data_IF_667922497771
#
_entry.id   IF_667922497771
#
_cell.length_a   1.000
_cell.length_b   1.000
_cell.length_c   1.000
_cell.angle_alpha   90.00
_cell.angle_beta   90.00
_cell.angle_gamma   90.00
#
_symmetry.space_group_name_H-M   'P 1'
#
loop_
_entity.id
_entity.type
_entity.pdbx_description
1 polymer ?
#
# COMPACT_ATOMS: atom_id res chain seq x y z
N UNK A 1 10.26 -12.69 -29.40
CA UNK A 1 9.43 -12.06 -28.59
C UNK A 1 8.48 -11.11 -29.16
N UNK A 2 7.49 -10.75 -28.27
CA UNK A 2 6.57 -9.94 -29.16
C UNK A 2 5.66 -8.60 -28.42
N UNK A 3 6.13 -7.43 -28.81
CA UNK A 3 6.11 -6.43 -28.36
C UNK A 3 4.45 -6.41 -27.89
N UNK A 4 4.23 -6.05 -26.46
CA UNK A 4 3.02 -6.04 -26.08
C UNK A 4 1.98 -4.63 -25.67
N UNK A 5 0.91 -4.15 -26.53
CA UNK A 5 0.45 -2.99 -26.56
C UNK A 5 -0.89 -2.75 -25.37
N UNK A 6 -0.96 -1.66 -24.96
CA UNK A 6 -1.77 -1.67 -24.27
C UNK A 6 -2.99 0.03 -24.17
N UNK A 7 -1.95 1.39 -24.01
CA UNK A 7 -2.91 2.60 -24.57
C UNK A 7 -3.02 2.52 -25.62
N UNK A 8 -3.64 1.94 -26.35
CA UNK A 8 -3.66 1.85 -28.05
C UNK A 8 -5.48 1.44 -27.99
N UNK A 9 -5.89 2.13 -29.16
CA UNK A 9 -7.80 1.68 -29.60
C UNK A 9 -7.46 -0.02 -30.23
N UNK A 10 -8.66 -0.53 -29.67
CA UNK A 10 -9.09 -1.66 -30.04
C UNK A 10 -9.94 -2.10 -30.96
N UNK A 11 -9.37 -2.08 -32.42
CA UNK A 11 -10.34 -1.72 -33.71
C UNK A 11 -11.88 -2.83 -33.23
N UNK A 12 -11.85 -4.33 -32.96
CA UNK A 12 -12.49 -5.20 -32.27
C UNK A 12 -13.35 -5.15 -31.01
N UNK A 13 -12.53 -4.08 -30.04
CA UNK A 13 -12.35 -4.11 -28.18
C UNK A 13 -11.78 -5.10 -27.44
N UNK A 14 -11.07 -5.88 -28.16
CA UNK A 14 -10.58 -6.99 -27.11
C UNK A 14 -8.86 -6.89 -27.61
N UNK A 15 -8.20 -6.02 -28.20
CA UNK A 15 -6.70 -6.01 -28.96
C UNK A 15 -5.66 -5.98 -28.18
N UNK A 16 -6.32 -4.82 -27.82
CA UNK A 16 -4.81 -3.85 -26.58
C UNK A 16 -5.76 -4.24 -24.96
N UNK A 17 -6.11 -5.46 -24.19
CA UNK A 17 -6.54 -5.19 -22.92
C UNK A 17 -5.47 -4.86 -22.03
N UNK A 18 -5.90 -3.54 -21.00
CA UNK A 18 -5.50 -3.41 -19.86
C UNK A 18 -5.94 -3.78 -18.68
N UNK A 19 -5.23 -4.46 -18.01
CA UNK A 19 -5.17 -4.87 -16.63
C UNK A 19 -4.62 -4.10 -15.79
N UNK A 20 -4.75 -4.81 -14.52
CA UNK A 20 -4.86 -4.12 -13.22
C UNK A 20 -2.94 -3.96 -13.00
N UNK A 21 -2.33 -5.09 -13.35
CA UNK A 21 -0.76 -5.02 -13.66
C UNK A 21 0.20 -3.89 -14.46
N UNK A 22 -0.63 -4.26 -15.83
CA UNK A 22 -0.20 -3.02 -16.89
C UNK A 22 -0.54 -1.56 -16.43
N UNK A 23 -1.27 -1.43 -15.80
CA UNK A 23 -2.37 0.13 -15.14
C UNK A 23 -1.14 0.47 -14.16
N UNK A 24 -0.61 -1.21 -12.74
CA UNK A 24 0.37 -0.48 -11.57
C UNK A 24 1.46 -0.59 -12.13
N UNK A 25 2.11 -0.65 -13.63
CA UNK A 25 3.23 -0.42 -13.34
C UNK A 25 3.74 0.83 -14.04
N UNK A 26 2.56 1.31 -15.26
CA UNK A 26 2.31 2.12 -15.61
C UNK A 26 1.99 3.43 -14.67
N UNK A 27 1.67 3.78 -13.43
CA UNK A 27 1.39 4.59 -12.98
C UNK A 27 2.80 4.67 -11.94
N UNK A 28 3.75 3.59 -12.18
CA UNK A 28 5.11 3.65 -11.13
C UNK A 28 5.46 4.15 -12.12
N UNK A 29 5.61 3.56 -13.07
CA UNK A 29 6.67 4.48 -14.23
C UNK A 29 6.30 6.48 -14.39
N UNK A 30 5.02 6.68 -14.31
CA UNK A 30 4.66 8.11 -14.28
C UNK A 30 5.03 8.79 -13.02
N UNK A 31 4.96 8.46 -12.13
CA UNK A 31 5.82 9.11 -10.72
C UNK A 31 7.24 8.56 -10.31
N UNK A 32 7.56 7.56 -10.77
CA UNK A 32 9.44 7.52 -10.60
C UNK A 32 9.09 6.55 -9.24
N UNK A 33 7.87 5.88 -8.90
CA UNK A 33 8.56 5.07 -7.47
C UNK A 33 8.74 3.76 -7.70
N UNK A 34 9.98 3.05 -7.09
CA UNK A 34 9.88 1.62 -6.39
C UNK A 34 8.92 0.75 -5.90
N UNK A 35 9.06 -0.27 -6.02
CA UNK A 35 8.60 -1.35 -4.64
C UNK A 35 8.52 -0.90 -3.23
N UNK A 36 9.39 -0.30 -2.73
CA UNK A 36 9.99 0.00 -1.65
C UNK A 36 9.47 1.57 -1.26
N UNK A 37 8.65 1.96 -1.98
CA UNK A 37 8.41 3.78 -2.05
C UNK A 37 7.05 3.59 -2.34
N UNK A 38 6.24 4.44 -1.53
CA UNK A 38 4.79 4.81 -1.96
C UNK A 38 4.50 5.86 -2.05
N UNK A 39 3.42 6.43 -2.59
CA UNK A 39 2.75 8.13 -2.69
C UNK A 39 1.38 8.12 -1.34
N UNK A 40 0.96 8.84 -0.05
CA UNK A 40 0.08 8.72 0.74
C UNK A 40 -0.06 10.31 0.50
N UNK A 41 -1.34 10.08 0.86
CA UNK A 41 -1.86 11.52 1.60
C UNK A 41 -3.01 11.42 2.59
N UNK A 42 -2.97 12.11 3.47
CA UNK A 42 -3.91 12.38 4.14
C UNK A 42 -4.55 13.06 4.37
N UNK A 43 -5.88 13.04 3.50
CA UNK A 43 -7.48 14.05 3.40
C UNK A 43 -7.77 14.39 4.93
N UNK A 44 -7.85 13.84 5.76
CA UNK A 44 -8.18 13.93 7.33
C UNK A 44 -6.99 13.50 7.70
N UNK A 45 -6.73 13.77 9.38
CA UNK A 45 -5.67 13.81 9.97
C UNK A 45 -5.77 12.58 10.73
N UNK A 46 -5.35 11.03 10.54
CA UNK A 46 -5.11 9.99 11.28
C UNK A 46 -5.29 10.31 12.91
N UNK A 47 -6.27 9.97 13.23
CA UNK A 47 -6.73 9.94 15.14
C UNK A 47 -5.91 8.96 16.30
N UNK A 48 -5.42 9.11 17.04
CA UNK A 48 -4.73 8.18 18.32
C UNK A 48 -6.00 8.04 18.94
N UNK A 49 -6.07 6.63 19.53
CA UNK A 49 -6.59 6.32 20.70
C UNK A 49 -6.36 5.17 21.78
N UNK A 50 -5.64 5.35 22.91
CA UNK A 50 -5.02 4.54 23.72
C UNK A 50 -3.67 3.84 22.37
N UNK A 51 -3.33 2.82 22.39
CA UNK A 51 -2.24 2.25 22.05
C UNK A 51 -3.01 1.50 20.15
N UNK A 52 -3.86 3.08 19.91
CA UNK A 52 -4.32 2.54 18.47
C UNK A 52 -4.27 3.80 17.61
N UNK A 53 -3.94 3.36 16.29
CA UNK A 53 -4.00 4.58 15.30
C UNK A 53 -5.05 4.25 14.29
N UNK A 54 -5.92 5.40 13.76
CA UNK A 54 -7.14 5.27 12.88
C UNK A 54 -6.75 6.24 11.73
N UNK A 55 -6.92 5.11 10.69
CA UNK A 55 -6.57 6.36 9.44
C UNK A 55 -7.66 6.99 9.42
N UNK A 56 -8.37 7.97 9.00
CA UNK A 56 -9.92 8.38 9.11
C UNK A 56 -10.10 8.31 7.82
N UNK A 57 -8.97 9.10 6.89
CA UNK A 57 -9.27 9.26 5.41
C UNK A 57 -7.66 9.26 4.87
N UNK A 58 -7.05 8.17 4.45
CA UNK A 58 -5.69 8.29 3.67
C UNK A 58 -5.96 7.07 2.93
N UNK A 59 -5.29 7.75 1.86
CA UNK A 59 -5.29 7.45 0.63
C UNK A 59 -3.64 7.31 0.00
N UNK A 60 -3.13 5.93 -0.49
CA UNK A 60 -1.91 5.23 -0.32
C UNK A 60 -1.94 4.86 -2.17
N UNK A 61 -0.63 5.41 -2.53
CA UNK A 61 -0.30 4.34 -3.61
C UNK A 61 1.07 3.25 -3.22
N UNK A 62 0.61 2.26 -3.32
CA UNK A 62 1.76 1.20 -3.40
C UNK A 62 2.18 -0.20 -3.85
N UNK A 63 2.76 -0.30 -4.76
CA UNK A 63 3.11 -0.82 -6.07
C UNK A 63 2.36 -0.67 -7.13
N UNK A 64 2.51 0.31 -7.52
CA UNK A 64 1.19 0.82 -8.28
C UNK A 64 -0.28 0.65 -8.00
N UNK A 65 -0.37 0.42 -6.92
CA UNK A 65 -1.70 -0.04 -6.73
C UNK A 65 -2.21 1.02 -5.75
N UNK A 66 -3.74 1.64 -6.01
CA UNK A 66 -4.10 2.18 -5.46
C UNK A 66 -5.06 1.83 -4.28
N UNK A 67 -5.36 2.56 -3.13
CA UNK A 67 -6.52 1.73 -1.96
C UNK A 67 -6.60 3.01 -0.98
N UNK A 68 -7.67 3.03 -0.30
CA UNK A 68 -7.69 4.20 0.60
C UNK A 68 -8.46 3.29 2.44
N UNK A 69 -7.83 4.12 3.09
CA UNK A 69 -8.04 3.60 4.17
C UNK A 69 -9.14 4.50 5.25
N UNK A 70 -9.96 4.32 5.17
CA UNK A 70 -11.49 4.89 5.75
C UNK A 70 -12.00 3.88 6.85
N UNK A 71 -11.38 5.33 7.99
CA UNK A 71 -11.71 4.71 9.40
C UNK A 71 -11.32 3.28 9.72
N UNK A 72 -9.88 2.95 9.34
CA UNK A 72 -9.52 2.15 9.47
C UNK A 72 -8.58 1.64 10.69
N UNK A 73 -8.24 0.70 11.89
CA UNK A 73 -7.79 0.98 12.81
C UNK A 73 -6.99 -0.04 12.97
N UNK A 74 -5.49 0.43 13.35
CA UNK A 74 -4.42 -0.78 13.73
C UNK A 74 -4.01 -0.67 14.85
N UNK A 75 -4.18 -1.75 15.75
CA UNK A 75 -3.38 -1.48 16.98
C UNK A 75 -1.92 -1.70 17.31
N UNK A 76 -1.56 -0.83 17.95
CA UNK A 76 -0.09 -1.00 18.02
C UNK A 76 0.42 -1.63 19.86
N UNK A 77 1.97 -1.54 19.25
CA UNK A 77 2.58 -2.39 21.07
C UNK A 77 3.31 -1.23 21.39
N UNK A 78 2.43 -1.33 23.04
CA UNK A 78 2.91 -0.16 23.91
C UNK A 78 4.75 -0.21 24.31
N UNK A 79 5.23 0.94 24.69
CA UNK A 79 6.56 1.11 25.01
C UNK A 79 7.36 0.56 23.60
N UNK A 80 7.11 0.59 22.26
CA UNK A 80 7.86 0.47 21.24
C UNK A 80 7.64 1.67 20.19
N UNK A 81 8.42 1.20 18.91
CA UNK A 81 8.40 2.22 17.59
C UNK A 81 7.57 0.86 17.14
N UNK A 82 6.56 1.50 16.79
CA UNK A 82 5.73 0.63 15.44
C UNK A 82 6.06 0.92 14.13
N UNK A 83 6.58 -0.54 13.41
CA UNK A 83 6.04 0.40 12.21
C UNK A 83 5.33 -0.32 10.98
N UNK A 84 4.31 0.87 10.54
CA UNK A 84 3.00 0.00 10.33
C UNK A 84 3.19 -0.07 8.25
N UNK A 85 2.63 -1.13 8.21
CA UNK A 85 3.28 -2.05 6.82
C UNK A 85 1.34 -1.75 6.23
N UNK A 86 1.44 -1.45 4.78
CA UNK A 86 0.56 -2.22 4.32
C UNK A 86 1.00 -3.15 3.50
N UNK A 87 0.29 -4.55 3.55
CA UNK A 87 0.68 -5.51 2.70
C UNK A 87 -0.30 -6.08 1.82
N UNK A 88 0.16 -6.53 0.67
CA UNK A 88 -0.70 -6.47 -0.73
C UNK A 88 -0.66 -7.92 -1.15
N UNK A 89 -1.41 -8.65 -1.00
CA UNK A 89 -2.10 -10.33 -1.68
C UNK A 89 -2.51 -10.34 -2.75
N UNK A 90 -2.14 -10.39 -3.93
CA UNK A 90 -3.23 -10.57 -5.71
C UNK A 90 -4.08 -12.08 -5.01
N UNK A 91 -3.83 -12.99 -4.65
CA UNK A 91 -4.12 -14.09 -4.27
C UNK A 91 -5.41 -13.51 -3.49
N UNK A 92 -5.24 -12.62 -2.40
CA UNK A 92 -6.69 -12.65 -1.77
C UNK A 92 -7.90 -11.43 -2.49
N UNK A 93 -8.76 -12.27 -3.37
CA UNK A 93 -9.32 -11.76 -4.51
C UNK A 93 -10.48 -10.86 -3.56
N UNK A 94 -10.98 -10.62 -2.47
CA UNK A 94 -12.13 -10.02 -1.88
C UNK A 94 -11.46 -8.73 -1.11
N UNK A 95 -9.91 -8.71 -0.79
CA UNK A 95 -9.17 -8.13 0.75
C UNK A 95 -7.90 -8.22 0.60
N UNK A 96 -7.72 -7.21 -0.53
CA UNK A 96 -6.29 -7.10 -1.71
C UNK A 96 -5.05 -6.85 -0.68
N UNK A 97 -5.81 -6.22 0.77
CA UNK A 97 -4.92 -5.26 1.42
C UNK A 97 -5.35 -5.56 2.71
N UNK A 98 -4.17 -5.73 3.73
CA UNK A 98 -4.31 -5.82 4.61
C UNK A 98 -3.30 -4.87 5.78
N UNK A 99 -3.59 -4.15 6.88
CA UNK A 99 -2.14 -3.41 7.87
C UNK A 99 -1.68 -4.30 8.89
N UNK A 100 -0.28 -3.79 9.16
CA UNK A 100 -0.12 -4.20 10.39
C UNK A 100 1.00 -3.69 11.10
N UNK A 101 0.97 -3.31 12.28
CA UNK A 101 2.04 -2.62 12.95
C UNK A 101 3.01 -4.00 13.63
N UNK A 102 4.85 -3.56 13.28
CA UNK A 102 5.35 -4.53 13.95
C UNK A 102 6.59 -3.69 14.33
N UNK A 103 7.27 -4.39 14.65
CA UNK A 103 8.79 -3.74 15.90
C UNK A 103 9.93 -3.19 15.01
N UNK A 104 10.01 -3.57 13.93
CA UNK A 104 11.06 -3.49 12.35
C UNK A 104 10.78 -3.04 11.49
N UNK A 105 11.11 -2.56 10.56
CA UNK A 105 10.99 -2.10 8.93
C UNK A 105 11.11 -3.31 8.33
N UNK A 106 10.11 -4.44 8.08
CA UNK A 106 10.07 -5.32 7.12
C UNK A 106 9.72 -4.99 6.07
N UNK A 107 10.10 -3.66 5.16
CA UNK A 107 9.64 -3.55 3.85
C UNK A 107 10.14 -4.57 2.73
N UNK A 108 10.10 -5.21 1.81
CA UNK A 108 10.40 -6.30 0.58
C UNK A 108 10.27 -5.29 -0.32
N UNK A 109 10.25 -5.99 -1.42
CA UNK A 109 10.59 -5.44 -2.87
C UNK A 109 10.23 -6.36 -3.73
N UNK A 110 9.39 -7.41 -3.30
CA UNK A 110 8.35 -8.41 -4.47
C UNK A 110 7.60 -7.61 -5.13
N UNK A 111 7.91 -7.43 -6.78
CA UNK A 111 7.39 -7.44 -7.64
C UNK A 111 6.07 -7.78 -8.06
N UNK A 112 5.18 -7.35 -7.68
CA UNK A 112 3.82 -7.94 -7.73
C UNK A 112 2.90 -7.84 -9.04
N UNK A 113 3.73 -6.57 -9.98
CA UNK A 113 3.04 -6.87 -11.49
C UNK A 113 3.51 -7.68 -12.05
N UNK A 114 4.90 -8.50 -11.99
CA UNK A 114 5.33 -8.97 -12.92
C UNK A 114 5.50 -10.50 -12.32
N UNK A 115 4.90 -10.49 -10.87
CA UNK A 115 5.63 -11.85 -10.20
C UNK A 115 4.34 -12.10 -8.89
N UNK A 116 4.59 -13.77 -8.52
CA UNK A 116 3.28 -13.71 -7.50
C UNK A 116 4.01 -13.28 -5.83
N UNK A 117 3.91 -12.99 -5.31
CA UNK A 117 3.84 -13.19 -3.72
C UNK A 117 3.31 -11.89 -2.96
N UNK A 118 3.51 -11.63 -1.46
CA UNK A 118 3.42 -10.00 -0.84
C UNK A 118 4.11 -9.19 -0.69
N UNK A 119 3.44 -7.66 -1.52
CA UNK A 119 4.29 -6.89 -1.35
C UNK A 119 4.31 -6.46 0.00
N UNK A 120 5.48 -6.03 1.04
CA UNK A 120 5.02 -5.80 1.97
C UNK A 120 6.02 -3.97 2.21
N UNK A 121 5.31 -2.94 2.93
CA UNK A 121 6.33 -1.97 2.49
C UNK A 121 5.27 -0.93 3.44
N UNK A 122 6.52 -0.38 3.84
CA UNK A 122 6.35 0.81 5.48
C UNK A 122 5.39 1.82 5.01
N UNK A 123 3.78 2.48 5.45
CA UNK A 123 3.41 3.32 5.68
C UNK A 123 3.72 4.65 6.62
N UNK A 124 3.72 4.02 7.88
CA UNK A 124 3.87 4.73 8.91
C UNK A 124 4.68 4.46 9.81
N UNK A 125 5.31 5.24 10.52
CA UNK A 125 5.85 5.11 11.97
C UNK A 125 5.08 5.56 13.23
N UNK A 126 5.04 5.05 14.43
CA UNK A 126 4.13 5.08 15.29
C UNK A 126 5.37 5.22 16.50
N UNK A 127 5.39 5.99 17.45
CA UNK A 127 6.11 6.10 18.95
C UNK A 127 4.89 5.78 20.08
N UNK A 128 5.08 4.63 20.75
CA UNK A 128 4.20 4.75 21.68
C UNK A 128 4.77 4.24 22.90
N UNK A 129 4.47 4.85 23.87
CA UNK A 129 4.55 4.38 25.30
C UNK A 129 3.58 3.39 26.03
N UNK A 130 3.36 3.12 27.84
CA UNK A 130 2.49 1.83 28.10
C UNK A 130 0.98 2.73 28.02
N UNK A 131 0.61 3.94 27.21
CA UNK A 131 -0.99 4.33 27.54
C UNK A 131 -1.18 4.92 25.83
N UNK A 132 -0.77 5.26 25.17
CA UNK A 132 -0.79 6.08 23.94
C UNK A 132 0.62 6.13 23.22
N UNK A 133 -0.32 7.02 22.18
CA UNK A 133 1.07 7.35 21.11
C UNK A 133 1.66 8.67 21.33
N UNK A 134 2.92 8.84 21.22
CA UNK A 134 3.57 9.98 21.87
C UNK A 134 4.71 10.78 20.67
N UNK A 135 5.05 10.14 19.41
CA UNK A 135 4.99 10.54 18.01
C UNK A 135 4.73 10.03 16.79
N UNK A 136 4.60 10.43 15.66
CA UNK A 136 3.78 10.30 14.37
C UNK A 136 5.56 10.78 13.27
#
# INVERSE_FOLDING_TARGET
MTIKNFTFFSPNGTEFPVGSNNDGKLYMMLTGMGYRTIRRKDWKSPLNTALNVQYVNTSIVAGGRYFELLNETVALKGNAVNYIHANIDLTQTANPVTLSAETSNNSNNVDLNNSSGVLKVLIDIRTTDGTGVVSS
#
